data_IF_592567793986
#
_entry.id   IF_592567793986
#
_cell.length_a   1.000
_cell.length_b   1.000
_cell.length_c   1.000
_cell.angle_alpha   90.00
_cell.angle_beta   90.00
_cell.angle_gamma   90.00
#
_symmetry.space_group_name_H-M   'P 1'
#
loop_
_entity.id
_entity.type
_entity.pdbx_description
1 polymer ?
#
# COMPACT_ATOMS: atom_id res chain seq x y z
N UNK A 1 30.17 30.18 -4.38
CA UNK A 1 28.96 29.95 -5.29
C UNK A 1 28.47 28.89 -6.07
N UNK A 2 29.43 27.90 -5.88
CA UNK A 2 28.55 26.10 -6.27
C UNK A 2 28.37 25.90 -5.40
N UNK A 3 28.81 25.79 -3.74
CA UNK A 3 28.65 25.13 -2.66
C UNK A 3 27.31 25.49 -1.79
N UNK A 4 26.78 26.66 -2.42
CA UNK A 4 25.24 27.48 -1.61
C UNK A 4 24.21 27.14 -2.84
N UNK A 5 24.58 27.01 -4.00
CA UNK A 5 23.43 26.01 -4.96
C UNK A 5 23.45 24.47 -4.40
N UNK A 6 23.75 23.23 -3.90
CA UNK A 6 24.23 22.25 -3.58
C UNK A 6 23.37 22.36 -2.55
N UNK A 7 23.59 22.81 -1.56
CA UNK A 7 22.74 23.62 0.04
C UNK A 7 21.62 24.15 -0.50
N UNK A 8 21.25 24.41 -1.00
CA UNK A 8 19.73 24.56 -1.37
C UNK A 8 19.14 23.93 -1.94
N UNK A 9 19.34 23.20 -2.98
CA UNK A 9 18.65 21.69 -3.26
C UNK A 9 18.77 20.34 -2.25
N UNK A 10 19.52 20.43 -1.83
CA UNK A 10 19.54 19.52 -0.46
C UNK A 10 18.75 19.89 0.78
N UNK A 11 18.58 21.54 1.06
CA UNK A 11 17.99 21.92 1.92
C UNK A 11 16.24 21.48 0.99
N UNK A 12 15.90 21.70 -0.07
CA UNK A 12 14.61 21.70 -0.64
C UNK A 12 13.91 20.21 -0.99
N UNK A 13 15.09 19.22 -0.89
CA UNK A 13 14.77 17.87 -0.91
C UNK A 13 14.62 17.58 -0.23
N UNK A 14 15.33 18.01 1.07
CA UNK A 14 14.50 17.09 2.44
C UNK A 14 13.29 17.78 3.08
N UNK A 15 13.53 18.77 2.84
CA UNK A 15 11.83 19.21 3.17
C UNK A 15 10.74 18.73 2.13
N UNK A 16 11.17 18.67 0.94
CA UNK A 16 9.84 17.42 -0.12
C UNK A 16 10.08 16.31 0.33
N UNK A 17 10.87 15.93 0.89
CA UNK A 17 11.15 14.12 1.61
C UNK A 17 9.77 14.41 3.16
N UNK A 18 9.96 15.21 4.02
CA UNK A 18 9.47 15.53 5.06
C UNK A 18 7.99 15.56 4.94
N UNK A 19 7.74 16.52 4.01
CA UNK A 19 6.50 16.98 3.55
C UNK A 19 5.51 15.83 2.98
N UNK A 20 6.27 14.94 2.93
CA UNK A 20 5.58 13.41 1.93
C UNK A 20 4.53 12.66 3.59
N UNK A 21 5.23 12.48 4.46
CA UNK A 21 4.65 11.86 5.34
C UNK A 21 3.97 12.68 6.75
N UNK A 22 3.38 13.39 6.00
CA UNK A 22 2.58 14.04 6.97
C UNK A 22 0.82 14.17 6.46
N UNK A 23 0.60 12.90 5.54
CA UNK A 23 -0.77 13.18 5.20
C UNK A 23 -1.21 12.77 6.59
N UNK A 24 -2.46 13.89 7.13
CA UNK A 24 -3.73 13.50 7.69
C UNK A 24 -3.97 12.47 8.03
N UNK A 25 -3.92 11.69 9.54
CA UNK A 25 -4.56 10.48 10.12
C UNK A 25 -6.26 11.11 9.89
N UNK A 26 -7.08 11.32 9.24
CA UNK A 26 -8.47 11.28 9.10
C UNK A 26 -8.58 10.15 8.52
N UNK A 27 -9.06 9.29 9.59
CA UNK A 27 -8.98 7.42 9.65
C UNK A 27 -9.97 6.85 8.76
N UNK A 28 -10.09 7.55 7.02
CA UNK A 28 -10.66 7.53 5.91
C UNK A 28 -9.54 6.73 5.24
N UNK A 29 -9.52 6.24 3.72
CA UNK A 29 -9.12 6.00 3.10
C UNK A 29 -9.76 6.05 1.29
N UNK A 30 -9.11 6.69 0.43
CA UNK A 30 -9.82 5.79 -0.87
C UNK A 30 -8.28 5.10 -1.69
N UNK A 31 -7.36 4.86 -1.30
CA UNK A 31 -6.36 3.94 -1.72
C UNK A 31 -5.86 3.13 -0.59
N UNK A 32 -4.95 2.48 -0.84
CA UNK A 32 -3.86 1.60 0.57
C UNK A 32 -2.83 2.53 0.45
N UNK A 33 -2.39 3.71 -0.45
CA UNK A 33 -1.30 4.48 -0.28
C UNK A 33 -2.03 5.76 0.20
N UNK A 34 -3.13 6.29 0.69
CA UNK A 34 -3.65 7.07 1.81
C UNK A 34 -3.79 6.67 3.41
N UNK A 35 -2.90 4.71 3.27
CA UNK A 35 -2.71 4.76 4.76
C UNK A 35 -0.99 5.18 4.96
N UNK A 36 -0.58 4.70 6.68
CA UNK A 36 0.81 4.27 6.84
C UNK A 36 0.89 2.93 6.42
N UNK A 37 2.53 3.23 6.10
CA UNK A 37 2.89 1.87 6.14
C UNK A 37 2.73 0.80 6.78
N UNK A 38 2.58 0.89 8.25
CA UNK A 38 2.04 -0.17 8.90
C UNK A 38 -0.03 -0.31 8.69
N UNK A 39 -0.44 0.19 7.75
CA UNK A 39 -1.72 0.25 8.06
C UNK A 39 -2.49 -0.40 6.55
N UNK A 40 -3.61 -0.39 6.61
CA UNK A 40 -4.33 -0.96 5.30
C UNK A 40 -5.44 -0.05 5.23
N UNK A 41 -5.75 -0.06 3.92
CA UNK A 41 -7.70 0.55 3.75
C UNK A 41 -8.49 -0.46 3.80
N UNK A 42 -8.97 -0.50 4.63
CA UNK A 42 -10.53 -1.42 4.97
C UNK A 42 -11.58 -1.09 4.63
N UNK A 43 -12.81 -1.84 3.58
CA UNK A 43 -13.92 -1.23 3.24
C UNK A 43 -14.65 -2.78 4.43
N UNK A 44 -15.41 -2.41 5.46
CA UNK A 44 -16.54 -3.21 6.10
C UNK A 44 -17.51 -3.74 5.57
N UNK A 45 -18.30 -3.31 4.36
CA UNK A 45 -19.15 -3.65 4.16
C UNK A 45 -19.33 -3.01 2.70
N UNK A 46 -19.87 -3.49 1.24
CA UNK A 46 -20.00 -3.35 0.11
C UNK A 46 -20.06 -1.33 -0.20
N UNK A 47 -21.02 -0.77 0.72
CA UNK A 47 -21.07 0.58 0.27
C UNK A 47 -19.62 1.47 0.71
N UNK A 48 -18.86 0.70 1.80
CA UNK A 48 -17.07 0.97 1.56
C UNK A 48 -16.19 1.24 0.69
N UNK A 49 -16.60 0.10 0.33
CA UNK A 49 -15.42 -0.50 -0.79
C UNK A 49 -15.49 0.37 -2.36
N UNK A 50 -16.94 1.06 -2.32
CA UNK A 50 -17.21 1.63 -3.35
C UNK A 50 -16.26 3.10 -3.48
N UNK A 51 -17.07 3.25 -1.88
CA UNK A 51 -16.68 4.42 -0.81
C UNK A 51 -14.81 4.84 -0.62
N UNK A 52 -15.38 5.75 0.58
CA UNK A 52 -14.07 5.58 1.07
C UNK A 52 -14.04 4.68 2.61
N UNK A 53 -12.69 4.07 2.64
CA UNK A 53 -12.52 2.37 3.45
C UNK A 53 -12.36 3.36 4.88
N UNK A 54 -11.22 2.96 5.65
CA UNK A 54 -10.69 2.98 6.75
C UNK A 54 -9.26 2.48 7.07
N UNK A 55 -8.39 3.17 7.19
CA UNK A 55 -7.18 3.22 7.47
C UNK A 55 -7.25 1.75 8.71
N UNK A 56 -6.64 0.65 8.67
CA UNK A 56 -6.17 -0.24 10.00
C UNK A 56 -5.17 -0.31 9.99
N UNK A 57 -4.68 -0.68 11.38
CA UNK A 57 -2.72 -1.61 11.54
C UNK A 57 -3.03 -2.72 10.92
N UNK A 58 -2.23 -3.20 10.02
CA UNK A 58 -1.73 -4.63 9.72
C UNK A 58 -1.78 -5.59 10.95
N UNK A 59 -2.14 -6.91 10.29
CA UNK A 59 -3.31 -7.78 11.90
C UNK A 59 -1.96 -8.45 12.25
N UNK A 60 -1.61 -8.61 13.80
CA UNK A 60 -0.61 -8.43 14.67
C UNK A 60 -0.89 -10.26 14.90
N UNK A 61 0.28 -10.54 15.53
CA UNK A 61 0.04 -11.71 15.96
C UNK A 61 -0.98 -12.40 17.16
N UNK A 62 -1.41 -13.75 16.21
CA UNK A 62 -2.55 -13.85 17.24
C UNK A 62 -3.78 -13.69 16.34
N UNK A 63 -3.43 -12.17 15.99
CA UNK A 63 -5.04 -11.22 15.57
C UNK A 63 -5.72 -12.74 14.13
N UNK A 64 -6.99 -12.21 13.76
CA UNK A 64 -7.82 -12.87 12.69
C UNK A 64 -7.16 -12.61 11.49
N UNK A 65 -6.67 -13.38 10.41
CA UNK A 65 -6.23 -12.95 9.08
C UNK A 65 -7.31 -13.97 8.17
N UNK A 66 -7.67 -13.62 6.79
CA UNK A 66 -8.35 -14.33 5.79
C UNK A 66 -7.20 -14.45 4.69
N UNK A 67 -7.49 -15.13 3.98
CA UNK A 67 -6.48 -15.61 3.22
C UNK A 67 -6.89 -15.22 1.26
N UNK A 68 -8.26 -15.01 1.62
CA UNK A 68 -9.07 -14.58 0.80
C UNK A 68 -9.30 -13.59 0.23
N UNK A 69 -9.16 -12.41 1.60
CA UNK A 69 -9.25 -10.96 1.44
C UNK A 69 -7.82 -10.35 0.86
N UNK A 70 -8.09 -10.80 -0.77
CA UNK A 70 -6.96 -10.39 -1.63
C UNK A 70 -7.50 -8.26 -1.37
N UNK A 71 -6.11 -7.97 -2.18
CA UNK A 71 -6.68 -6.50 -2.25
C UNK A 71 -7.32 -6.36 -3.40
N UNK A 72 -8.56 -5.56 -3.56
CA UNK A 72 -9.55 -5.46 -4.67
C UNK A 72 -8.39 -4.62 -5.80
N UNK A 73 -7.98 -4.75 -6.65
CA UNK A 73 -7.32 -3.54 -7.29
C UNK A 73 -8.97 -2.49 -8.02
N UNK A 74 -9.68 -3.27 -8.66
CA UNK A 74 -10.73 -2.15 -9.13
C UNK A 74 -11.58 -1.49 -8.52
N UNK A 75 -11.08 -1.61 -6.48
CA UNK A 75 -11.57 -0.23 -5.92
C UNK A 75 -10.39 0.18 -5.17
N UNK A 76 -9.12 0.32 -6.18
CA UNK A 76 -8.24 1.20 -5.29
C UNK A 76 -7.24 0.45 -4.44
N UNK A 77 -6.86 -0.97 -4.50
CA UNK A 77 -6.33 -2.11 -3.19
C UNK A 77 -7.11 -2.14 -2.12
N UNK A 78 -8.09 -2.42 -2.16
CA UNK A 78 -9.07 -2.04 -0.33
C UNK A 78 -8.88 -3.22 -0.18
N UNK A 79 -8.85 -3.84 1.11
CA UNK A 79 -9.08 -5.17 1.84
C UNK A 79 -10.22 -5.00 1.98
N UNK A 80 -11.31 -6.06 1.81
CA UNK A 80 -12.74 -6.84 2.37
C UNK A 80 -12.25 -7.45 3.69
N UNK A 81 -13.36 -5.99 4.72
CA UNK A 81 -13.18 -6.89 6.20
C UNK A 81 -11.54 -7.01 7.07
N UNK A 82 -10.78 -7.51 6.25
CA UNK A 82 -9.83 -7.84 7.53
C UNK A 82 -7.91 -6.84 6.93
N UNK A 83 -7.22 -6.40 7.31
CA UNK A 83 -6.02 -6.26 7.02
C UNK A 83 -5.06 -7.69 6.76
N UNK A 84 -4.23 -7.74 5.54
CA UNK A 84 -3.38 -8.83 5.59
C UNK A 84 -2.55 -8.92 7.11
N UNK A 85 -1.51 -10.23 7.62
CA UNK A 85 -0.87 -10.11 8.32
C UNK A 85 0.52 -9.27 8.09
N UNK A 86 0.93 -8.51 9.57
CA UNK A 86 2.33 -8.05 9.04
C UNK A 86 3.45 -8.48 8.77
N UNK A 87 4.69 -7.83 8.12
CA UNK A 87 5.33 -8.50 6.78
C UNK A 87 6.15 -9.37 8.53
N UNK A 88 6.68 -10.60 7.97
CA UNK A 88 7.36 -11.73 9.03
C UNK A 88 6.04 -12.79 9.81
N UNK A 89 4.61 -12.31 9.64
CA UNK A 89 3.72 -13.00 10.05
C UNK A 89 3.05 -13.60 8.50
N UNK A 90 2.69 -15.12 8.82
CA UNK A 90 1.86 -15.82 7.77
C UNK A 90 0.33 -16.22 8.29
N UNK A 91 -0.69 -15.97 7.49
CA UNK A 91 -2.39 -16.36 7.75
C UNK A 91 -1.82 -17.82 7.64
N UNK A 92 -2.19 -18.84 9.38
CA UNK A 92 -2.13 -19.82 9.64
C UNK A 92 -3.53 -20.25 10.12
N UNK A 93 -4.36 -21.43 9.52
CA UNK A 93 -5.15 -21.99 10.32
C UNK A 93 -4.69 -22.83 11.34
N UNK A 94 -5.19 -22.17 12.78
CA UNK A 94 -4.22 -22.64 14.08
C UNK A 94 -5.75 -23.51 14.18
N UNK A 95 -5.81 -24.75 13.83
CA UNK A 95 -7.37 -25.26 14.18
C UNK A 95 -7.34 -26.13 15.62
N UNK A 96 -8.39 -25.60 16.17
CA UNK A 96 -8.27 -26.44 17.25
C UNK A 96 -10.39 -26.45 17.38
N UNK A 97 -10.44 -27.71 17.26
CA UNK A 97 -11.66 -28.46 17.80
C UNK A 97 -12.44 -29.26 16.64
N UNK A 98 -11.98 -30.60 16.91
CA UNK A 98 -13.05 -31.07 16.03
C UNK A 98 -14.79 -30.81 16.14
N UNK A 99 -14.86 -30.22 14.38
CA UNK A 99 -16.42 -29.75 14.65
C UNK A 99 -16.79 -29.10 13.33
N UNK A 100 -16.82 -30.30 12.13
CA UNK A 100 -17.50 -30.04 10.93
C UNK A 100 -16.63 -29.24 9.62
N UNK A 101 -16.25 -30.03 8.78
CA UNK A 101 -15.74 -29.30 7.48
C UNK A 101 -16.59 -28.18 6.77
N UNK A 102 -17.50 -27.22 7.69
CA UNK A 102 -18.37 -26.21 6.87
C UNK A 102 -17.91 -24.91 7.78
N UNK A 103 -17.12 -24.94 8.84
CA UNK A 103 -17.06 -23.37 9.71
C UNK A 103 -15.27 -23.31 9.78
N UNK A 104 -14.45 -24.07 8.88
CA UNK A 104 -13.45 -23.67 8.89
C UNK A 104 -12.35 -22.24 8.31
N UNK A 105 -13.09 -21.88 7.70
CA UNK A 105 -13.05 -20.22 7.39
C UNK A 105 -12.52 -19.40 8.35
N UNK A 106 -12.84 -19.53 9.25
CA UNK A 106 -12.65 -17.98 10.27
C UNK A 106 -11.84 -18.65 11.43
N UNK A 107 -11.09 -19.59 11.69
CA UNK A 107 -9.86 -20.19 12.64
C UNK A 107 -8.73 -19.44 12.03
N UNK A 108 -8.20 -18.85 10.96
CA UNK A 108 -7.20 -18.33 10.60
C UNK A 108 -6.39 -17.16 11.27
N UNK A 109 -5.09 -17.03 11.77
CA UNK A 109 -4.61 -16.25 12.50
C UNK A 109 -3.50 -16.15 11.80
N UNK A 110 -2.82 -14.48 11.91
CA UNK A 110 -1.00 -14.65 12.15
C UNK A 110 -0.63 -15.09 12.71
N UNK A 111 0.29 -16.11 12.43
CA UNK A 111 1.45 -17.06 13.28
C UNK A 111 2.83 -16.10 12.56
N UNK A 112 3.65 -16.81 13.60
CA UNK A 112 4.85 -16.27 13.13
C UNK A 112 5.51 -16.89 12.19
N UNK A 113 5.52 -16.85 10.68
CA UNK A 113 6.11 -17.81 9.95
C UNK A 113 7.56 -18.53 9.68
N UNK A 114 6.91 -19.91 9.47
CA UNK A 114 8.38 -20.89 9.83
C UNK A 114 9.43 -20.03 8.41
N UNK A 115 9.77 -19.19 7.75
CA UNK A 115 10.11 -18.06 6.90
C UNK A 115 11.74 -18.39 7.78
N UNK A 116 12.37 -19.41 7.41
CA UNK A 116 13.86 -19.44 7.55
C UNK A 116 14.66 -17.63 7.41
N UNK A 117 14.98 -16.71 8.17
CA UNK A 117 15.66 -15.83 7.94
C UNK A 117 17.10 -15.90 7.54
N UNK A 118 16.83 -15.44 6.15
CA UNK A 118 17.64 -14.79 5.34
C UNK A 118 17.63 -13.74 6.25
N UNK A 119 18.45 -13.27 6.90
CA UNK A 119 18.80 -11.59 7.25
C UNK A 119 19.68 -11.27 6.11
N UNK A 120 19.28 -10.67 5.49
CA UNK A 120 19.51 -9.38 5.07
C UNK A 120 19.80 -8.84 5.74
N UNK A 121 21.03 -8.71 6.53
CA UNK A 121 21.72 -8.39 7.58
C UNK A 121 22.11 -7.00 6.71
N UNK A 122 21.90 -6.20 6.30
CA UNK A 122 22.76 -4.62 6.35
C UNK A 122 23.26 -4.21 6.87
N UNK A 123 24.59 -4.87 6.83
CA UNK A 123 25.93 -4.89 7.92
C UNK A 123 25.94 -3.26 7.36
N UNK A 124 25.91 -2.09 9.03
CA UNK A 124 26.12 -1.22 9.22
C UNK A 124 27.88 -1.18 9.78
N UNK A 125 28.21 -1.35 8.54
CA UNK A 125 29.94 -1.09 8.50
C UNK A 125 30.34 0.40 9.02
N UNK A 126 30.94 0.25 10.28
CA UNK A 126 31.39 1.94 10.85
C UNK A 126 32.73 1.39 10.57
N UNK A 127 33.17 2.14 10.04
CA UNK A 127 35.07 2.38 9.37
C UNK A 127 35.48 3.08 8.51
N UNK A 128 36.41 4.07 8.71
CA UNK A 128 37.19 5.50 8.72
C UNK A 128 37.09 5.78 7.52
N UNK A 129 37.44 7.37 7.93
CA UNK A 129 37.73 8.09 6.63
C UNK A 129 39.35 7.88 6.03
N UNK A 130 39.39 8.12 4.35
CA UNK A 130 40.60 8.37 3.94
C UNK A 130 40.18 9.16 2.80
N UNK A 131 41.23 10.22 2.22
CA UNK A 131 41.39 11.07 1.46
C UNK A 131 42.11 10.35 0.50
N UNK A 132 41.60 10.66 -0.72
CA UNK A 132 42.49 11.27 -2.00
C UNK A 132 41.40 11.49 -3.10
N UNK A 133 40.92 12.56 -4.14
CA UNK A 133 41.72 13.13 -5.14
C UNK A 133 41.93 12.90 -6.51
N UNK A 134 41.27 13.43 -7.51
CA UNK A 134 41.55 13.27 -9.10
C UNK A 134 41.04 12.31 -9.24
N UNK A 135 40.34 12.19 -10.53
CA UNK A 135 40.42 13.15 -11.60
C UNK A 135 38.65 12.95 -12.70
N UNK A 136 38.26 13.87 -13.47
CA UNK A 136 37.82 14.41 -14.37
C UNK A 136 37.59 13.07 -15.36
N UNK A 137 36.32 13.01 -15.73
CA UNK A 137 36.02 12.82 -17.29
C UNK A 137 34.56 13.37 -17.54
N UNK A 138 34.55 14.31 -18.57
CA UNK A 138 33.29 15.10 -19.15
C UNK A 138 32.65 14.24 -20.18
N UNK A 139 31.02 13.88 -20.60
CA UNK A 139 30.39 13.74 -21.12
C UNK A 139 29.13 14.36 -21.10
N UNK A 140 29.18 15.76 -21.66
CA UNK A 140 27.93 16.45 -22.18
C UNK A 140 27.42 15.52 -23.70
N UNK A 141 25.83 15.91 -23.18
CA UNK A 141 24.94 16.10 -24.27
C UNK A 141 23.70 16.25 -23.68
N UNK A 142 22.90 17.45 -23.74
CA UNK A 142 22.02 18.09 -25.14
C UNK A 142 20.74 17.74 -24.68
N UNK A 143 20.12 18.87 -24.67
CA UNK A 143 19.00 19.03 -24.53
C UNK A 143 17.87 19.37 -26.11
N UNK A 144 16.76 18.19 -25.60
CA UNK A 144 15.59 18.98 -26.53
C UNK A 144 14.17 18.92 -25.49
N UNK A 145 13.51 20.22 -25.28
CA UNK A 145 12.09 20.00 -25.14
C UNK A 145 11.33 20.35 -26.74
N UNK A 146 9.87 20.91 -27.22
CA UNK A 146 8.88 20.29 -25.86
C UNK A 146 8.21 19.86 -27.15
N UNK A 147 6.89 19.60 -25.81
CA UNK A 147 5.28 19.98 -27.17
C UNK A 147 4.36 19.46 -26.28
N UNK A 148 3.56 20.82 -26.48
CA UNK A 148 2.41 21.13 -25.75
C UNK A 148 1.36 20.21 -26.63
N UNK A 149 0.22 19.88 -26.26
CA UNK A 149 -1.09 19.91 -26.95
C UNK A 149 -2.35 19.05 -25.71
N UNK A 150 -2.77 20.05 -25.21
CA UNK A 150 -4.40 20.38 -25.22
C UNK A 150 -5.22 19.16 -25.60
N UNK A 151 -5.65 19.11 -24.71
CA UNK A 151 -8.04 19.45 -24.00
C UNK A 151 -8.59 18.76 -25.37
N UNK A 152 -9.35 17.30 -24.50
CA UNK A 152 -10.83 17.54 -24.89
C UNK A 152 -11.68 16.56 -23.62
N UNK A 153 -12.43 17.27 -23.26
CA UNK A 153 -13.49 16.60 -22.10
C UNK A 153 -14.46 15.44 -22.92
N UNK A 154 -14.81 14.95 -23.07
CA UNK A 154 -15.95 14.20 -23.47
C UNK A 154 -17.27 13.42 -21.89
N UNK A 155 -17.74 14.40 -21.52
CA UNK A 155 -19.37 14.01 -20.90
C UNK A 155 -19.86 13.09 -21.95
N UNK A 156 -19.92 12.12 -20.65
CA UNK A 156 -21.47 11.30 -21.68
C UNK A 156 -22.46 10.76 -20.11
N UNK A 157 -23.11 10.85 -19.84
CA UNK A 157 -24.00 10.40 -18.50
C UNK A 157 -24.71 8.86 -18.60
N UNK A 158 -25.13 8.91 -17.59
CA UNK A 158 -25.54 7.67 -17.28
C UNK A 158 -26.88 6.75 -17.73
N UNK A 159 -26.80 5.25 -18.90
CA UNK A 159 -28.16 4.98 -18.71
C UNK A 159 -28.70 3.81 -17.82
N UNK A 160 -29.47 4.28 -17.27
CA UNK A 160 -30.48 3.98 -16.38
C UNK A 160 -31.29 3.05 -16.91
N UNK A 161 -31.06 1.43 -16.88
CA UNK A 161 -32.09 0.55 -17.59
C UNK A 161 -31.86 -0.58 -15.71
N UNK A 162 -33.07 -0.44 -15.12
CA UNK A 162 -33.72 -1.77 -14.53
C UNK A 162 -35.20 -1.83 -15.11
N UNK A 163 -35.61 -3.02 -15.49
CA UNK A 163 -36.60 -4.14 -14.90
C UNK A 163 -36.15 -5.06 -14.84
N UNK A 164 -36.89 -6.69 -14.13
CA UNK A 164 -37.68 -6.62 -13.52
C UNK A 164 -37.71 -7.95 -12.47
N UNK A 165 -38.50 -7.76 -11.22
CA UNK A 165 -38.78 -8.99 -10.46
C UNK A 165 -39.51 -10.16 -11.46
N UNK A 166 -38.91 -11.41 -11.11
CA UNK A 166 -39.96 -12.58 -11.88
C UNK A 166 -40.13 -13.28 -10.34
N UNK A 167 -41.21 -13.22 -10.26
CA UNK A 167 -41.68 -14.01 -9.17
C UNK A 167 -41.84 -15.28 -8.89
N UNK A 168 -41.50 -16.26 -8.86
CA UNK A 168 -42.00 -18.03 -9.15
C UNK A 168 -43.20 -18.44 -8.46
N UNK A 169 -44.58 -18.77 -9.35
CA UNK A 169 -45.39 -19.43 -9.22
C UNK A 169 -45.18 -20.83 -8.74
N UNK A 170 -45.97 -21.22 -8.16
CA UNK A 170 -46.03 -23.05 -7.84
C UNK A 170 -45.26 -23.57 -8.74
#
# INVERSE_FOLDING_TARGET
MKLVILWAFFTAYVAMVSCRGFSRRSGRCGSADDCADDECCVARNNLQLVGRGRCRRLSSFGEHCNPEDLAVEVYGGKYVRSCPCRSGLSCENIGRIRQSSLRNAWSQRCVRGTTTSISTTTSTTSTPTTTSTASTTTTTSTASTPTSLRTTTTTNPPTTVNPTPVDPQE
#
